data_IF_781738988471
#
_entry.id   IF_781738988471
#
_cell.length_a   1.000
_cell.length_b   1.000
_cell.length_c   1.000
_cell.angle_alpha   90.00
_cell.angle_beta   90.00
_cell.angle_gamma   90.00
#
_symmetry.space_group_name_H-M   'P 1'
#
loop_
_entity.id
_entity.type
_entity.pdbx_description
1 polymer ?
#
# COMPACT_ATOMS: atom_id res chain seq x y z
N UNK A 1 -7.99 3.27 -15.41
CA UNK A 1 -7.31 4.35 -14.72
C UNK A 1 -5.96 4.13 -14.32
N UNK A 2 -5.39 3.52 -13.62
CA UNK A 2 -4.20 2.82 -12.70
C UNK A 2 -3.45 1.78 -13.64
N UNK A 3 -4.44 0.27 -14.47
CA UNK A 3 -3.71 -0.33 -15.08
C UNK A 3 -3.07 0.02 -16.40
N UNK A 4 -3.78 1.08 -17.32
CA UNK A 4 -3.59 1.88 -18.37
C UNK A 4 -2.31 2.22 -18.34
N UNK A 5 -1.92 3.42 -17.10
CA UNK A 5 -0.53 3.89 -16.77
C UNK A 5 0.33 2.95 -16.75
N UNK A 6 -0.01 1.90 -16.14
CA UNK A 6 1.18 0.72 -15.92
C UNK A 6 1.74 0.41 -16.49
N UNK A 7 1.22 0.65 -18.10
CA UNK A 7 2.04 -0.03 -19.46
C UNK A 7 2.62 1.58 -20.09
N UNK A 8 2.30 2.58 -19.43
CA UNK A 8 3.15 3.78 -20.53
C UNK A 8 4.37 4.09 -19.76
N UNK A 9 4.11 3.79 -17.94
CA UNK A 9 4.90 3.99 -17.41
C UNK A 9 6.49 3.68 -17.07
N UNK A 10 7.48 3.71 -17.52
CA UNK A 10 9.08 2.74 -16.92
C UNK A 10 9.31 2.80 -15.60
N UNK A 11 8.26 2.73 -14.45
CA UNK A 11 8.70 2.70 -13.26
C UNK A 11 7.78 2.43 -12.14
N UNK A 12 7.33 3.40 -11.20
CA UNK A 12 5.97 2.26 -10.04
C UNK A 12 5.35 3.26 -9.84
N UNK A 13 3.71 2.46 -10.24
CA UNK A 13 2.31 2.69 -10.22
C UNK A 13 1.75 2.61 -8.46
N UNK A 14 1.75 3.92 -8.04
CA UNK A 14 0.97 3.61 -6.73
C UNK A 14 -0.30 3.98 -6.72
N UNK A 15 -1.02 3.32 -6.31
CA UNK A 15 -2.25 3.31 -6.55
C UNK A 15 -2.57 3.56 -4.37
N UNK A 16 -3.56 4.63 -4.67
CA UNK A 16 -4.50 4.77 -3.02
C UNK A 16 -5.41 4.29 -2.69
N UNK A 17 -5.41 3.44 -1.70
CA UNK A 17 -6.27 2.76 -0.99
C UNK A 17 -7.21 3.67 -0.37
N UNK A 18 -8.71 3.64 -0.80
CA UNK A 18 -9.94 4.55 0.16
C UNK A 18 -9.93 4.59 1.46
N UNK A 19 -9.93 5.88 1.77
CA UNK A 19 -9.88 6.71 2.63
C UNK A 19 -10.96 5.82 3.70
N UNK A 20 -12.28 5.42 3.41
CA UNK A 20 -13.32 4.90 3.94
C UNK A 20 -12.76 3.85 4.51
N UNK A 21 -11.81 3.00 4.05
CA UNK A 21 -11.04 1.91 4.74
C UNK A 21 -10.32 1.55 6.36
N UNK A 22 -9.91 3.33 5.87
CA UNK A 22 -8.78 3.78 7.05
C UNK A 22 -9.37 3.18 8.49
N UNK A 23 -10.02 2.39 8.91
CA UNK A 23 -10.68 2.22 10.13
C UNK A 23 -10.66 0.73 10.09
N UNK A 24 -10.71 -0.33 8.89
CA UNK A 24 -10.94 -1.30 8.53
C UNK A 24 -9.70 -2.18 8.36
N UNK A 25 -8.98 -3.01 9.27
CA UNK A 25 -7.90 -3.52 8.84
C UNK A 25 -7.86 -5.02 7.57
N UNK A 26 -9.28 -5.47 8.05
CA UNK A 26 -9.67 -6.59 7.32
C UNK A 26 -10.35 -6.01 5.68
N UNK A 27 -10.91 -4.74 5.62
CA UNK A 27 -11.43 -4.60 4.60
C UNK A 27 -10.40 -3.33 3.87
N UNK A 28 -8.98 -2.99 4.36
CA UNK A 28 -7.66 -2.36 3.90
C UNK A 28 -7.24 -4.06 3.07
N UNK A 29 -6.79 -4.56 3.63
CA UNK A 29 -6.03 -6.23 2.96
C UNK A 29 -7.08 -6.56 1.91
N UNK A 30 -7.95 -6.80 2.00
CA UNK A 30 -8.98 -7.47 1.30
C UNK A 30 -9.00 -6.31 -0.01
N UNK A 31 -8.91 -5.11 -0.01
CA UNK A 31 -9.01 -4.09 -0.98
C UNK A 31 -7.90 -4.06 -1.82
N UNK A 32 -6.53 -4.52 -0.95
CA UNK A 32 -5.35 -4.81 -2.05
C UNK A 32 -5.34 -6.02 -2.73
N UNK A 33 -5.55 -7.26 -1.97
CA UNK A 33 -5.80 -8.30 -2.70
C UNK A 33 -6.74 -7.96 -4.01
N UNK A 34 -7.38 -7.66 -3.90
CA UNK A 34 -8.17 -7.65 -5.42
C UNK A 34 -7.76 -6.87 -5.86
N UNK A 35 -7.07 -5.37 -6.03
CA UNK A 35 -6.31 -4.50 -6.97
C UNK A 35 -5.37 -5.38 -7.05
N UNK A 36 -4.20 -6.32 -6.47
CA UNK A 36 -3.32 -7.21 -7.28
C UNK A 36 -3.61 -7.98 -7.82
N UNK A 37 -5.22 -8.76 -7.91
CA UNK A 37 -5.88 -9.78 -8.97
C UNK A 37 -6.16 -9.00 -10.42
N UNK A 38 -6.36 -7.81 -9.95
CA UNK A 38 -6.85 -6.98 -10.99
C UNK A 38 -5.75 -6.12 -11.96
N UNK A 39 -4.44 -6.16 -11.23
CA UNK A 39 -3.67 -6.09 -11.66
C UNK A 39 -2.48 -7.21 -12.50
N UNK A 40 -2.73 -8.15 -11.70
CA UNK A 40 -2.29 -9.27 -12.29
C UNK A 40 -3.02 -9.51 -13.54
N UNK A 41 -4.37 -9.51 -13.63
CA UNK A 41 -5.23 -10.06 -14.96
C UNK A 41 -4.70 -8.95 -16.59
N UNK A 42 -3.88 -7.87 -16.09
CA UNK A 42 -3.64 -6.78 -16.66
C UNK A 42 -2.08 -7.11 -16.83
N UNK A 43 -1.68 -8.15 -16.31
CA UNK A 43 0.12 -8.88 -17.15
C UNK A 43 0.71 -7.64 -16.51
N UNK A 44 0.57 -6.35 -15.16
CA UNK A 44 1.55 -5.85 -14.32
C UNK A 44 2.27 -6.60 -13.52
N UNK A 45 3.59 -6.07 -13.43
CA UNK A 45 4.29 -6.83 -12.50
C UNK A 45 4.07 -6.11 -11.20
N UNK A 46 3.67 -6.90 -10.31
CA UNK A 46 3.31 -6.49 -8.14
C UNK A 46 4.90 -5.94 -8.58
N UNK A 47 6.32 -6.10 -8.63
CA UNK A 47 7.18 -5.42 -8.21
C UNK A 47 7.20 -4.34 -8.60
N UNK A 48 6.23 -3.27 -9.25
CA UNK A 48 6.24 -2.45 -9.85
C UNK A 48 4.99 -1.20 -8.69
N UNK A 49 4.31 -2.19 -8.34
CA UNK A 49 2.99 -1.34 -7.64
C UNK A 49 3.80 -1.08 -6.02
N UNK A 50 2.93 0.15 -5.46
CA UNK A 50 2.84 0.63 -4.27
C UNK A 50 1.79 1.37 -3.80
N UNK A 51 1.30 0.08 -2.52
CA UNK A 51 -0.49 0.58 -2.09
C UNK A 51 -0.06 1.74 -0.96
N UNK A 52 -0.56 2.83 -1.45
CA UNK A 52 -0.70 3.95 -0.44
C UNK A 52 -1.99 3.73 0.75
N UNK A 53 -1.36 3.27 2.21
CA UNK A 53 -2.39 3.16 2.90
C UNK A 53 -2.57 4.13 3.89
N UNK A 54 -3.79 4.74 4.54
CA UNK A 54 -3.74 5.74 5.53
C UNK A 54 -3.28 5.36 6.67
N UNK A 55 -2.12 6.03 7.67
CA UNK A 55 -1.56 6.15 8.68
C UNK A 55 -2.16 5.94 9.97
N UNK A 56 -3.23 5.16 9.82
CA UNK A 56 -3.83 4.68 11.34
C UNK A 56 -3.67 3.39 11.79
N UNK A 57 -3.74 3.17 13.01
CA UNK A 57 -3.91 1.83 14.20
C UNK A 57 -3.82 0.13 12.95
N UNK A 58 -5.02 0.66 12.34
CA UNK A 58 -5.57 -0.40 11.51
C UNK A 58 -5.08 -0.47 10.14
N UNK A 59 -4.39 0.79 9.57
CA UNK A 59 -3.73 1.14 8.13
C UNK A 59 -2.45 0.01 8.85
N UNK A 60 -1.60 0.60 9.61
CA UNK A 60 -0.61 -0.16 10.12
C UNK A 60 -0.55 -1.40 10.82
N UNK A 61 -1.18 -1.79 11.08
CA UNK A 61 -1.51 -3.61 11.14
C UNK A 61 -1.69 -4.17 9.62
N UNK A 62 -2.39 -3.66 8.94
CA UNK A 62 -2.83 -4.13 7.66
C UNK A 62 -1.69 -4.25 6.56
N UNK A 63 -0.80 -2.98 6.73
CA UNK A 63 0.30 -3.09 5.70
C UNK A 63 1.35 -3.51 6.12
N UNK A 64 1.29 -4.26 7.85
CA UNK A 64 2.60 -5.35 8.54
C UNK A 64 2.15 -7.04 7.97
N UNK A 65 0.57 -7.14 7.90
CA UNK A 65 0.21 -8.10 7.13
C UNK A 65 0.54 -8.27 5.79
N UNK A 66 0.68 -7.38 4.88
CA UNK A 66 0.90 -7.13 3.59
C UNK A 66 2.05 -7.11 3.27
N UNK A 67 3.05 -6.76 4.31
CA UNK A 67 4.56 -6.73 3.65
C UNK A 67 4.86 -8.46 4.40
N UNK A 68 4.53 -9.11 4.81
CA UNK A 68 4.81 -10.81 5.47
C UNK A 68 4.77 -11.35 4.12
N UNK A 69 3.64 -10.93 3.70
CA UNK A 69 3.19 -11.80 2.20
C UNK A 69 4.17 -10.94 0.92
N UNK A 70 5.37 -10.11 1.00
CA UNK A 70 5.64 -9.48 -0.08
C UNK A 70 5.31 -8.65 -0.52
N UNK A 71 4.08 -7.82 -0.20
CA UNK A 71 3.56 -6.95 -1.33
C UNK A 71 4.21 -5.28 -0.37
N UNK A 72 4.72 -4.39 -1.33
CA UNK A 72 5.31 -3.28 -1.06
C UNK A 72 4.12 -2.22 -0.54
N UNK A 73 4.19 -2.10 0.53
CA UNK A 73 2.74 -0.72 0.61
C UNK A 73 3.60 0.70 1.37
N UNK A 74 2.96 1.65 1.60
CA UNK A 74 3.39 3.22 1.75
C UNK A 74 2.56 3.77 2.32
N UNK A 75 2.73 3.92 3.55
CA UNK A 75 1.80 4.86 4.99
C UNK A 75 1.55 6.42 4.50
N UNK A 76 0.45 6.89 3.98
CA UNK A 76 0.13 8.07 3.95
C UNK A 76 -0.73 8.61 4.74
N UNK A 77 -0.38 10.17 5.02
CA UNK A 77 -0.67 11.00 6.23
C UNK A 77 -0.01 10.88 7.37
N UNK A 78 1.27 10.93 7.97
CA UNK A 78 1.92 10.83 8.74
C UNK A 78 2.24 12.22 9.28
N UNK A 79 1.43 12.39 10.73
CA UNK A 79 1.45 14.08 10.63
C UNK A 79 1.68 13.90 12.34
N UNK A 80 2.21 12.81 13.14
CA UNK A 80 2.97 13.10 14.57
C UNK A 80 4.26 12.01 14.93
N UNK A 81 5.40 12.04 15.52
CA UNK A 81 6.18 11.90 15.90
C UNK A 81 5.94 9.94 16.00
N UNK A 82 5.03 9.97 17.03
CA UNK A 82 4.73 8.68 17.70
C UNK A 82 4.46 7.82 16.13
N UNK A 83 3.79 8.17 15.40
CA UNK A 83 3.52 7.09 13.73
C UNK A 83 4.80 7.04 12.92
N UNK A 84 6.05 7.66 13.34
CA UNK A 84 7.51 7.83 12.73
C UNK A 84 8.28 6.75 13.23
N UNK A 85 7.95 6.81 15.11
CA UNK A 85 8.73 5.45 15.67
C UNK A 85 8.47 4.01 15.74
N UNK A 86 7.51 4.01 15.27
CA UNK A 86 6.32 2.26 14.44
C UNK A 86 7.55 2.26 13.80
N UNK A 87 7.86 3.46 12.56
CA UNK A 87 8.23 2.65 11.36
C UNK A 87 9.97 2.16 11.83
N UNK A 88 10.65 2.36 12.54
CA UNK A 88 12.49 2.54 12.99
C UNK A 88 12.27 0.66 12.89
N UNK A 89 11.56 0.11 13.48
CA UNK A 89 11.38 -1.41 13.12
C UNK A 89 11.70 -2.34 12.01
N UNK A 90 10.83 -1.64 10.59
CA UNK A 90 10.50 -2.38 9.25
C UNK A 90 11.51 -1.58 8.33
N UNK A 91 12.28 -2.28 7.80
CA UNK A 91 13.12 -1.68 6.81
C UNK A 91 12.82 -1.54 5.53
N UNK A 92 11.34 -1.69 5.06
CA UNK A 92 10.68 -1.92 3.64
C UNK A 92 9.50 -1.06 3.24
N UNK A 93 9.47 0.05 4.59
CA UNK A 93 8.53 0.86 4.20
C UNK A 93 9.17 1.93 3.31
N UNK A 94 8.57 2.02 1.63
CA UNK A 94 8.92 2.89 0.76
C UNK A 94 8.61 4.16 0.75
N UNK A 95 9.07 5.14 1.58
CA UNK A 95 8.51 6.52 1.47
C UNK A 95 8.09 7.16 2.41
N UNK A 96 7.56 8.37 3.00
CA UNK A 96 6.91 9.02 3.60
C UNK A 96 6.58 10.50 2.85
N UNK A 97 5.30 10.50 2.51
CA UNK A 97 4.95 12.00 1.72
C UNK A 97 3.80 12.66 2.65
#
# INVERSE_FOLDING_TARGET
MGADLARFVPGRVSTEVDARLAYDTQGIVRKVHELLKLYNELEVSSQGLLFKIPSTWQGIEASRLLELEGIQTHLTFVYRYMQLANKSSFSNITGIC
#
